data_IF_109900889296
#
_entry.id   IF_109900889296
#
_cell.length_a   1.000
_cell.length_b   1.000
_cell.length_c   1.000
_cell.angle_alpha   90.00
_cell.angle_beta   90.00
_cell.angle_gamma   90.00
#
_symmetry.space_group_name_H-M   'P 1'
#
loop_
_entity.id
_entity.type
_entity.pdbx_description
1 polymer ?
#
# COMPACT_ATOMS: atom_id res chain seq x y z
N UNK A 1 -0.49 -15.12 -11.18
CA UNK A 1 -0.64 -14.84 -12.27
C UNK A 1 -1.35 -13.62 -12.44
N UNK A 2 -1.05 -12.33 -12.56
CA UNK A 2 -1.85 -11.10 -12.83
C UNK A 2 -1.21 -10.52 -14.28
N UNK A 3 -1.75 -11.57 -15.02
CA UNK A 3 -1.75 -11.19 -16.43
C UNK A 3 -1.42 -9.70 -17.27
N UNK A 4 -0.89 -8.51 -17.72
CA UNK A 4 -1.50 -7.34 -18.06
C UNK A 4 -2.10 -6.92 -17.31
N UNK A 5 -2.10 -6.25 -16.28
CA UNK A 5 -2.97 -5.60 -15.85
C UNK A 5 -1.92 -4.22 -15.52
N UNK A 6 -2.29 -2.91 -15.92
CA UNK A 6 -1.79 -1.62 -15.45
C UNK A 6 -1.47 -0.85 -14.17
N UNK A 7 -2.45 -1.64 -13.59
CA UNK A 7 -2.48 -1.19 -12.25
C UNK A 7 -2.59 -2.35 -11.29
N UNK A 8 -2.36 -2.79 -10.11
CA UNK A 8 -2.70 -3.39 -8.76
C UNK A 8 -2.81 -2.56 -7.44
N UNK A 9 -4.01 -2.93 -7.21
CA UNK A 9 -4.59 -2.87 -5.84
C UNK A 9 -3.41 -3.45 -4.65
N UNK A 10 -2.80 -2.56 -3.61
CA UNK A 10 -2.19 -2.58 -2.67
C UNK A 10 -2.50 -2.55 -0.98
N UNK A 11 -1.92 -3.02 -0.11
CA UNK A 11 -2.04 -2.23 0.78
C UNK A 11 -0.73 -1.73 1.47
N UNK A 12 -1.16 -0.53 2.26
CA UNK A 12 0.10 0.03 2.74
C UNK A 12 0.17 0.38 4.15
N UNK A 13 1.04 0.12 5.03
CA UNK A 13 1.08 0.68 6.37
C UNK A 13 2.28 1.58 6.39
N UNK A 14 2.14 2.64 7.50
CA UNK A 14 2.97 3.50 7.56
C UNK A 14 3.76 2.79 8.66
N UNK A 15 5.23 2.90 8.36
CA UNK A 15 6.30 2.95 9.26
C UNK A 15 6.20 3.34 10.94
N UNK A 16 5.57 4.74 10.79
CA UNK A 16 5.14 5.94 11.31
C UNK A 16 3.88 6.09 12.07
N UNK A 17 3.36 5.85 13.59
CA UNK A 17 2.30 5.23 14.05
C UNK A 17 1.50 6.40 14.21
N UNK A 18 2.01 7.89 14.19
CA UNK A 18 1.20 9.62 14.94
C UNK A 18 0.56 9.67 13.74
N UNK A 19 0.36 9.42 12.48
CA UNK A 19 -0.10 10.11 11.06
C UNK A 19 -1.34 9.22 10.89
N UNK A 20 -2.29 10.17 10.97
CA UNK A 20 -3.72 9.58 10.58
C UNK A 20 -3.88 9.73 8.94
N UNK A 21 -4.30 8.54 7.86
CA UNK A 21 -4.68 9.09 7.10
C UNK A 21 -6.17 9.06 6.54
N UNK A 22 -6.79 10.19 6.05
CA UNK A 22 -7.44 10.73 5.45
C UNK A 22 -8.29 10.65 4.33
N UNK A 23 -8.02 10.14 3.45
CA UNK A 23 -7.64 9.43 1.69
C UNK A 23 -7.44 10.58 0.77
N UNK A 24 -7.32 10.09 -0.14
CA UNK A 24 -6.53 10.78 -1.34
C UNK A 24 -4.72 11.18 -1.31
N UNK A 25 -4.26 10.19 -0.35
CA UNK A 25 -2.89 10.89 -0.01
C UNK A 25 -1.99 9.84 -1.53
N UNK A 26 -0.72 10.81 -1.84
CA UNK A 26 -0.10 10.18 -2.75
C UNK A 26 0.87 9.29 -2.28
N UNK A 27 0.83 8.37 -3.31
CA UNK A 27 1.22 6.88 -3.45
C UNK A 27 2.80 7.00 -4.07
N UNK A 28 3.69 7.72 -3.20
CA UNK A 28 4.86 7.80 -4.00
C UNK A 28 5.87 6.17 -4.14
N UNK A 29 6.66 5.82 -5.33
CA UNK A 29 7.49 4.21 -5.35
C UNK A 29 8.62 5.11 -6.15
N UNK A 30 10.04 4.66 -5.37
CA UNK A 30 11.32 4.75 -5.38
C UNK A 30 10.98 6.61 -5.89
N UNK A 31 10.68 7.54 -5.04
CA UNK A 31 10.12 8.99 -4.64
C UNK A 31 9.23 9.38 -5.98
N UNK A 32 8.87 9.12 -6.94
CA UNK A 32 7.88 8.79 -7.73
C UNK A 32 6.64 9.02 -7.81
N UNK A 33 5.48 10.07 -7.76
CA UNK A 33 3.97 9.47 -7.71
C UNK A 33 3.43 8.69 -8.76
N UNK A 34 2.99 7.32 -8.42
CA UNK A 34 2.75 6.08 -9.07
C UNK A 34 0.81 5.97 -8.85
N UNK A 35 0.77 6.71 -8.02
CA UNK A 35 -1.02 6.62 -7.47
C UNK A 35 -1.30 7.35 -6.52
N UNK A 36 -2.59 6.98 -5.95
CA UNK A 36 -3.13 7.65 -4.70
C UNK A 36 -4.06 6.58 -3.81
N UNK A 37 -4.01 6.99 -2.54
CA UNK A 37 -4.67 5.75 -1.74
C UNK A 37 -6.48 6.35 -2.06
N UNK A 38 -6.98 5.56 -2.26
CA UNK A 38 -8.57 5.18 -2.16
C UNK A 38 -9.14 4.79 -0.70
N UNK A 39 -8.40 4.46 0.29
CA UNK A 39 -9.29 4.68 1.98
C UNK A 39 -7.64 4.38 2.41
N UNK A 40 -7.86 4.65 3.67
CA UNK A 40 -6.60 5.14 4.48
C UNK A 40 -7.67 4.49 5.66
N UNK A 41 -7.21 3.85 6.93
CA UNK A 41 -8.05 3.76 8.40
C UNK A 41 -6.55 3.63 9.10
N UNK A 42 -7.01 3.67 10.70
CA UNK A 42 -5.80 3.10 11.56
C UNK A 42 -6.12 1.60 11.94
N UNK A 43 -5.28 0.94 11.86
CA UNK A 43 -4.95 -0.57 12.04
C UNK A 43 -4.87 -0.36 13.72
N UNK A 44 -5.66 -0.65 14.62
CA UNK A 44 -5.29 -0.61 16.00
C UNK A 44 -4.21 -2.38 16.70
N UNK A 45 -4.59 -3.16 15.92
CA UNK A 45 -4.06 -4.45 15.71
C UNK A 45 -2.26 -4.55 14.89
N UNK A 46 -2.03 -3.84 13.73
CA UNK A 46 -1.46 -3.19 13.05
C UNK A 46 -0.41 -2.54 13.41
N UNK A 47 -0.43 -1.59 14.52
CA UNK A 47 -0.16 -0.48 15.20
C UNK A 47 0.13 1.17 14.30
N UNK A 48 -0.40 0.82 13.18
CA UNK A 48 -0.08 2.02 12.60
C UNK A 48 -1.33 2.26 11.48
N UNK A 49 -1.18 3.78 10.35
CA UNK A 49 -2.03 3.55 9.73
C UNK A 49 -1.86 3.28 8.70
N UNK A 50 -3.32 2.45 7.82
CA UNK A 50 -3.38 1.72 6.60
C UNK A 50 -4.00 2.16 5.91
N UNK A 51 -3.43 2.36 4.31
CA UNK A 51 -3.77 2.84 2.94
C UNK A 51 -4.02 1.62 2.23
N UNK A 52 -5.12 1.55 1.74
CA UNK A 52 -5.21 1.19 0.53
C UNK A 52 -5.19 2.05 -0.67
N UNK A 53 -4.50 1.37 -1.72
CA UNK A 53 -4.53 2.26 -3.18
C UNK A 53 -3.88 1.07 -4.41
N UNK A 54 -4.33 2.06 -5.89
CA UNK A 54 -3.95 1.04 -7.18
C UNK A 54 -2.41 1.87 -7.32
N UNK A 55 -1.23 1.17 -7.34
CA UNK A 55 -0.33 1.00 -8.29
C UNK A 55 -0.23 0.65 -9.76
N UNK A 56 0.63 1.66 -10.10
CA UNK A 56 0.44 1.52 -11.67
C UNK A 56 1.56 0.37 -11.92
N UNK A 57 1.59 -0.65 -12.61
CA UNK A 57 2.87 -1.13 -13.48
C UNK A 57 4.11 0.11 -14.34
N UNK A 58 5.02 -0.13 -14.29
CA UNK A 58 6.02 1.08 -14.59
C UNK A 58 6.03 0.07 -16.27
N UNK A 59 5.92 -1.00 -16.37
CA UNK A 59 5.45 -1.47 -18.08
C UNK A 59 4.71 -2.64 -17.72
N UNK A 60 4.59 -3.36 -19.43
CA UNK A 60 3.48 -4.23 -19.62
C UNK A 60 4.56 -5.28 -19.31
N UNK A 61 3.57 -5.79 -17.98
CA UNK A 61 4.46 -7.74 -17.60
C UNK A 61 5.26 -7.40 -16.58
N UNK A 62 5.00 -6.28 -16.18
CA UNK A 62 5.93 -5.93 -14.43
C UNK A 62 5.49 -7.18 -13.48
N UNK A 63 6.35 -7.64 -13.13
CA UNK A 63 5.98 -8.90 -12.17
C UNK A 63 5.31 -8.61 -10.47
N UNK A 64 4.62 -9.26 -9.55
CA UNK A 64 4.68 -8.80 -8.20
C UNK A 64 5.56 -8.64 -7.76
N UNK A 65 6.59 -9.58 -7.73
CA UNK A 65 8.01 -9.53 -6.75
C UNK A 65 8.98 -8.23 -7.31
N UNK A 66 8.84 -7.67 -8.39
CA UNK A 66 9.18 -6.36 -8.86
C UNK A 66 8.52 -5.10 -8.41
N UNK A 67 7.34 -5.04 -8.11
CA UNK A 67 6.74 -4.38 -7.54
C UNK A 67 6.81 -4.03 -5.90
N UNK A 68 6.88 -5.20 -5.18
CA UNK A 68 7.01 -5.32 -3.65
C UNK A 68 8.70 -5.19 -3.55
N UNK A 69 9.47 -5.25 -4.54
CA UNK A 69 11.44 -4.78 -4.18
C UNK A 69 11.04 -3.65 -4.34
N UNK A 70 10.38 -2.57 -5.02
CA UNK A 70 10.51 -0.89 -4.46
C UNK A 70 10.03 -0.29 -3.28
N UNK A 71 10.87 1.02 -2.67
CA UNK A 71 10.54 1.26 -2.22
C UNK A 71 9.30 2.15 -2.08
N UNK A 72 8.29 2.23 -1.17
CA UNK A 72 6.78 3.48 -1.01
C UNK A 72 7.48 3.88 0.18
N UNK A 73 6.46 5.15 -0.03
CA UNK A 73 6.31 6.30 0.82
C UNK A 73 4.89 6.55 0.50
N UNK A 74 4.15 7.28 1.79
CA UNK A 74 3.08 7.92 1.08
C UNK A 74 3.10 9.57 1.45
N UNK A 75 2.43 10.58 1.10
CA UNK A 75 2.02 11.90 1.26
C UNK A 75 1.24 11.78 1.86
N UNK A 76 1.90 12.12 3.28
CA UNK A 76 0.49 12.39 4.48
C UNK A 76 0.24 14.13 4.61
N UNK A 77 -0.13 15.58 3.73
CA UNK A 77 -0.38 16.29 4.64
C UNK A 77 0.93 17.11 4.09
N UNK A 78 1.65 17.03 3.33
CA UNK A 78 3.36 17.88 2.20
C UNK A 78 4.43 16.75 3.54
N UNK A 79 4.47 15.59 4.41
CA UNK A 79 4.68 14.48 4.85
C UNK A 79 5.43 13.55 4.15
N UNK A 80 6.14 13.17 3.68
CA UNK A 80 6.83 11.89 3.14
C UNK A 80 7.18 10.93 4.15
N UNK A 81 6.25 9.72 4.26
CA UNK A 81 6.15 8.98 5.39
C UNK A 81 6.93 7.90 4.63
N UNK A 82 7.18 6.79 5.11
CA UNK A 82 7.84 5.35 4.68
C UNK A 82 6.74 4.25 4.90
N UNK A 83 6.77 3.09 4.29
CA UNK A 83 5.29 2.73 4.58
C UNK A 83 5.71 1.13 3.94
N UNK A 84 5.50 -0.04 4.70
CA UNK A 84 5.64 -1.17 3.99
C UNK A 84 4.25 -1.77 2.89
N UNK A 85 4.15 -2.26 2.27
CA UNK A 85 3.48 -2.70 1.53
C UNK A 85 2.98 -4.47 1.04
N UNK A 86 1.99 -4.86 0.56
CA UNK A 86 1.48 -5.85 0.70
C UNK A 86 0.14 -6.19 -0.44
N UNK A 87 0.38 -7.14 -1.25
CA UNK A 87 -0.47 -7.36 -1.75
C UNK A 87 -1.41 -8.41 -1.55
N UNK A 88 -1.33 -9.31 -0.19
CA UNK A 88 -1.76 -10.33 0.86
C UNK A 88 -2.42 -9.34 2.33
N UNK A 89 -3.83 -9.51 2.65
CA UNK A 89 -4.20 -8.87 3.91
C UNK A 89 -3.12 -8.46 4.83
N UNK A 90 -2.54 -7.51 5.66
CA UNK A 90 -1.86 -7.79 6.40
C UNK A 90 -2.43 -8.28 7.76
N UNK A 91 -3.24 -8.29 7.71
CA UNK A 91 -4.07 -8.65 9.14
C UNK A 91 -4.57 -10.32 8.75
N UNK A 92 -3.80 -11.01 9.53
CA UNK A 92 -4.87 -12.67 9.22
C UNK A 92 -4.98 -13.09 7.43
N UNK A 93 -3.63 -13.33 6.89
CA UNK A 93 -2.95 -13.61 5.97
C UNK A 93 -3.33 -14.98 5.25
N UNK A 94 -4.07 -15.62 6.18
CA UNK A 94 -4.28 -17.16 6.32
C UNK A 94 -5.32 -17.51 6.43
N UNK A 95 -6.72 -16.40 7.03
CA UNK A 95 -7.83 -16.98 7.46
C UNK A 95 -8.42 -17.44 8.03
N UNK A 96 -7.20 -17.58 9.21
CA UNK A 96 -7.31 -18.55 10.15
C UNK A 96 -8.24 -17.67 11.66
N UNK A 97 -8.66 -16.66 11.74
CA UNK A 97 -9.34 -16.40 12.66
C UNK A 97 -11.09 -16.37 11.78
N UNK A 98 -11.00 -16.87 10.21
CA UNK A 98 -12.27 -16.83 9.85
C UNK A 98 -13.02 -18.18 9.99
N UNK A 99 -13.80 -18.15 11.16
CA UNK A 99 -14.83 -19.26 10.63
C UNK A 99 -16.42 -19.16 10.18
N UNK A 100 -16.27 -19.94 9.11
CA UNK A 100 -17.57 -19.87 8.34
C UNK A 100 -18.52 -20.85 9.12
#
# INVERSE_FOLDING_TARGET
RNDGLSQRLMQFRLTDPQPLLYHNEAILRDGEIIGYLTSGNYGHHLGGAIGLGYVKCREDGESAEQQLGSDYSIDVAGTIVPAEVSFRPMYDPTSAQVRL
#
